data_IF_298126001086
#
_entry.id   IF_298126001086
#
_cell.length_a   1.000
_cell.length_b   1.000
_cell.length_c   1.000
_cell.angle_alpha   90.00
_cell.angle_beta   90.00
_cell.angle_gamma   90.00
#
_symmetry.space_group_name_H-M   'P 1'
#
loop_
_entity.id
_entity.type
_entity.pdbx_description
1 polymer ?
#
# COMPACT_ATOMS: atom_id res chain seq x y z
N UNK A 1 -7.37 12.26 3.67
CA UNK A 1 -6.49 12.26 2.49
C UNK A 1 -7.26 11.74 1.76
N UNK A 2 -7.02 11.82 0.33
CA UNK A 2 -8.29 11.32 -0.62
C UNK A 2 -7.34 10.25 -1.13
N UNK A 3 -7.76 8.73 -0.92
CA UNK A 3 -7.06 7.74 -1.38
C UNK A 3 -7.82 7.59 -2.88
N UNK A 4 -7.04 7.04 -3.90
CA UNK A 4 -7.86 6.82 -5.17
C UNK A 4 -7.38 6.05 -5.87
N UNK A 5 -7.58 5.09 -6.67
CA UNK A 5 -7.28 3.91 -7.94
C UNK A 5 -7.60 4.35 -9.09
N UNK A 6 -6.80 3.74 -9.88
CA UNK A 6 -6.68 4.08 -11.58
C UNK A 6 -6.28 3.22 -12.00
N UNK A 7 -6.56 2.60 -13.13
CA UNK A 7 -6.38 1.73 -14.33
C UNK A 7 -6.92 1.78 -15.90
N UNK A 8 -6.55 1.48 -17.03
CA UNK A 8 -6.39 2.11 -18.06
C UNK A 8 -7.75 1.44 -18.05
N UNK A 9 -9.12 2.32 -19.10
CA UNK A 9 -9.67 1.91 -19.82
C UNK A 9 -10.05 0.64 -20.37
N UNK A 10 -11.32 -0.11 -19.78
CA UNK A 10 -11.39 -1.48 -19.99
C UNK A 10 -10.35 -2.68 -19.48
N UNK A 11 -10.09 -2.15 -18.42
CA UNK A 11 -9.61 -2.89 -17.47
C UNK A 11 -9.33 -2.64 -15.91
N UNK A 12 -10.79 -1.96 -15.56
CA UNK A 12 -11.24 -1.78 -14.24
C UNK A 12 -11.45 -3.05 -13.73
N UNK A 13 -11.21 -4.02 -14.03
CA UNK A 13 -11.39 -5.40 -13.44
C UNK A 13 -10.93 -5.56 -12.04
N UNK A 14 -11.12 -5.50 -10.72
CA UNK A 14 -10.48 -5.46 -9.30
C UNK A 14 -10.54 -3.81 -9.47
N UNK A 15 -10.34 -2.35 -9.72
CA UNK A 15 -10.19 -1.17 -9.11
C UNK A 15 -10.66 -1.03 -7.93
N UNK A 16 -11.92 -1.30 -7.77
CA UNK A 16 -12.70 -1.15 -6.51
C UNK A 16 -12.04 -1.95 -4.99
N UNK A 17 -11.25 -3.46 -5.40
CA UNK A 17 -11.30 -4.62 -4.52
C UNK A 17 -9.34 -3.16 -4.17
N UNK A 18 -8.78 -2.91 -5.14
CA UNK A 18 -7.52 -2.04 -5.14
C UNK A 18 -7.92 -0.75 -4.39
N UNK A 19 -8.96 -0.14 -4.48
CA UNK A 19 -9.23 0.70 -3.79
C UNK A 19 -9.57 0.86 -2.56
N UNK A 20 -10.65 -0.27 -2.18
CA UNK A 20 -10.66 -0.46 -0.75
C UNK A 20 -9.66 -1.30 0.18
N UNK A 21 -8.63 -2.43 -0.65
CA UNK A 21 -7.60 -2.55 0.19
C UNK A 21 -6.34 -1.16 0.51
N UNK A 22 -6.16 -0.36 -0.31
CA UNK A 22 -5.70 0.42 -0.43
C UNK A 22 -5.95 1.94 0.50
N UNK A 23 -7.36 2.26 0.92
CA UNK A 23 -7.52 2.92 2.21
C UNK A 23 -7.11 2.07 3.66
N UNK A 24 -7.74 1.22 3.42
CA UNK A 24 -7.57 0.33 4.79
C UNK A 24 -5.94 0.12 4.88
N UNK A 25 -5.34 -0.22 4.07
CA UNK A 25 -3.97 -0.11 4.42
C UNK A 25 -3.19 1.61 4.58
N UNK A 26 -4.13 2.46 4.12
CA UNK A 26 -3.59 3.90 4.18
C UNK A 26 -4.06 4.58 5.72
N UNK A 27 -5.32 3.81 5.99
CA UNK A 27 -5.56 4.20 7.77
C UNK A 27 -4.92 3.57 8.20
N UNK A 28 -4.60 1.83 8.43
CA UNK A 28 -3.94 1.45 9.04
C UNK A 28 -2.36 2.04 9.36
N UNK A 29 -1.71 2.35 8.97
CA UNK A 29 -0.39 3.57 8.43
C UNK A 29 -0.21 4.74 9.33
N UNK A 30 -1.46 5.73 9.19
CA UNK A 30 -1.71 6.32 8.93
C UNK A 30 -2.05 6.75 10.31
N UNK A 31 -2.96 5.88 11.42
CA UNK A 31 -3.13 5.68 12.46
C UNK A 31 -2.37 5.08 13.59
N UNK A 32 -1.39 4.02 13.01
CA UNK A 32 0.04 3.71 13.17
C UNK A 32 0.95 4.96 13.99
N UNK A 33 1.33 5.19 12.56
CA UNK A 33 2.53 6.51 12.26
C UNK A 33 1.93 7.73 12.33
N UNK A 34 1.04 8.24 11.87
CA UNK A 34 0.64 9.76 11.36
C UNK A 34 -0.06 10.42 12.93
N UNK A 35 0.15 9.37 14.08
CA UNK A 35 -0.28 10.26 15.10
C UNK A 35 -0.94 9.51 16.33
N UNK A 36 -1.45 8.35 15.95
CA UNK A 36 -2.29 7.64 17.15
C UNK A 36 -2.06 6.68 18.01
N UNK A 37 -0.55 7.20 18.03
CA UNK A 37 0.56 6.49 19.74
C UNK A 37 0.00 7.43 20.81
N UNK A 38 -0.31 8.66 20.31
CA UNK A 38 -0.43 9.82 21.13
C UNK A 38 0.95 9.95 22.33
N UNK A 39 2.32 9.72 21.67
CA UNK A 39 3.51 9.51 22.43
C UNK A 39 3.73 11.16 21.58
N UNK A 40 3.42 11.86 20.81
CA UNK A 40 4.09 12.98 20.59
C UNK A 40 5.08 12.74 19.17
N UNK A 41 5.56 11.60 18.64
CA UNK A 41 6.25 11.42 17.86
C UNK A 41 5.84 10.87 16.43
N UNK A 42 4.44 11.07 16.27
CA UNK A 42 4.07 11.01 14.86
C UNK A 42 4.47 11.70 14.34
N UNK A 43 4.62 10.56 12.69
CA UNK A 43 4.75 11.53 11.76
C UNK A 43 3.56 11.59 10.19
N UNK A 44 3.02 12.41 10.55
CA UNK A 44 1.39 12.41 9.66
C UNK A 44 1.74 12.28 8.50
N UNK A 45 0.88 11.96 7.58
CA UNK A 45 0.93 11.78 5.84
C UNK A 45 1.28 13.14 5.55
N UNK A 46 2.20 13.46 4.32
CA UNK A 46 2.10 14.69 4.07
C UNK A 46 1.95 15.68 3.10
N UNK A 47 1.04 14.42 2.18
CA UNK A 47 0.58 14.88 1.26
C UNK A 47 -1.46 15.03 1.42
N UNK A 48 -1.93 15.85 0.07
CA UNK A 48 -3.41 15.63 0.41
C UNK A 48 -4.20 14.19 -0.12
N UNK A 49 -3.31 13.43 -0.78
CA UNK A 49 -3.67 12.29 -1.54
C UNK A 49 -2.72 11.51 -2.00
N UNK A 50 -3.26 10.03 -1.81
CA UNK A 50 -2.51 8.53 -2.60
C UNK A 50 -2.82 8.11 -3.41
N UNK A 51 -2.46 8.11 -5.15
CA UNK A 51 -3.06 7.56 -5.77
C UNK A 51 -2.26 6.36 -6.19
N UNK A 52 -3.22 5.00 -6.77
CA UNK A 52 -3.05 3.50 -6.61
C UNK A 52 -2.81 3.75 -8.67
N UNK A 53 -1.84 3.35 -9.48
CA UNK A 53 -1.89 3.17 -10.49
C UNK A 53 -1.47 2.10 -11.09
N UNK A 54 -2.56 1.66 -12.07
CA UNK A 54 -2.07 0.13 -12.47
C UNK A 54 -1.34 0.60 -14.12
N UNK A 55 -0.18 0.57 -14.21
CA UNK A 55 0.53 0.76 -15.32
C UNK A 55 1.29 -0.43 -16.11
N UNK A 56 1.29 -0.50 -17.45
CA UNK A 56 1.76 -1.19 -18.30
C UNK A 56 2.92 -0.13 -19.32
N UNK A 57 3.78 -0.56 -19.81
CA UNK A 57 5.01 -1.60 -18.75
C UNK A 57 5.61 -1.16 -17.50
N UNK A 58 5.56 -2.16 -16.91
CA UNK A 58 5.89 -1.95 -15.17
C UNK A 58 7.32 -2.53 -15.23
N UNK A 59 8.40 -2.07 -14.67
CA UNK A 59 9.60 -2.53 -14.13
C UNK A 59 9.33 -3.02 -12.97
N UNK A 60 9.37 -4.52 -12.34
CA UNK A 60 8.98 -4.78 -10.83
C UNK A 60 7.04 -5.09 -10.80
N UNK A 61 6.82 -5.26 -9.83
CA UNK A 61 5.12 -5.66 -9.27
C UNK A 61 4.83 -4.14 -8.81
N UNK A 62 5.43 -3.45 -8.32
CA UNK A 62 4.87 -2.18 -7.64
C UNK A 62 6.18 -1.25 -7.11
N UNK A 63 5.74 0.13 -7.13
CA UNK A 63 6.60 0.89 -6.98
C UNK A 63 6.26 2.32 -6.11
N UNK A 64 6.73 2.75 -5.16
CA UNK A 64 6.69 3.44 -4.39
C UNK A 64 6.99 4.62 -4.74
N UNK A 65 6.39 5.53 -5.00
CA UNK A 65 6.63 7.03 -5.93
C UNK A 65 5.61 7.81 -4.98
N UNK A 66 6.20 8.72 -3.91
CA UNK A 66 5.71 9.37 -3.18
C UNK A 66 3.92 10.19 -3.64
N UNK A 67 2.68 9.53 -2.74
CA UNK A 67 1.65 10.02 -3.89
C UNK A 67 0.97 9.58 -4.80
N UNK A 68 1.96 8.43 -5.41
CA UNK A 68 1.21 8.04 -6.46
C UNK A 68 1.84 6.94 -6.47
N UNK A 69 1.68 5.30 -6.25
CA UNK A 69 2.12 4.10 -5.76
C UNK A 69 1.37 3.19 -7.77
N UNK A 70 2.56 3.11 -8.35
CA UNK A 70 2.24 2.52 -9.47
C UNK A 70 2.54 1.04 -9.37
N UNK A 71 1.64 -0.04 -9.86
CA UNK A 71 1.52 -1.16 -10.06
C UNK A 71 1.57 -1.85 -11.29
N UNK A 72 2.11 -2.87 -11.84
CA UNK A 72 2.06 -3.73 -12.76
C UNK A 72 0.32 -4.35 -13.04
N UNK A 73 -0.37 -3.69 -14.10
CA UNK A 73 -1.48 -4.32 -14.17
C UNK A 73 -2.18 -5.95 -14.52
N UNK A 74 -1.25 -6.42 -14.95
CA UNK A 74 -1.40 -8.01 -15.20
C UNK A 74 -1.23 -8.47 -13.70
N UNK A 75 -0.30 -8.38 -12.87
CA UNK A 75 -0.06 -8.99 -11.04
C UNK A 75 -1.33 -7.90 -10.62
N UNK A 76 -2.03 -6.78 -10.96
CA UNK A 76 -2.94 -5.88 -9.99
C UNK A 76 -4.34 -6.42 -10.19
N UNK A 77 -4.33 -6.95 -11.55
CA UNK A 77 -5.37 -7.07 -11.77
C UNK A 77 -6.49 -8.15 -11.17
N UNK A 78 -8.04 -7.85 -10.82
CA UNK A 78 -8.64 -8.47 -9.91
C UNK A 78 -9.98 -8.62 -10.81
N UNK A 79 -10.49 -10.16 -10.61
CA UNK A 79 -12.13 -10.60 -11.15
C UNK A 79 -12.57 -10.77 -10.39
N UNK A 80 -13.47 -10.49 -9.25
CA UNK A 80 -14.29 -11.01 -8.87
C UNK A 80 -15.05 -12.35 -8.40
N UNK A 81 -15.08 -13.49 -9.80
CA UNK A 81 -15.68 -14.34 -10.04
C UNK A 81 -14.29 -15.08 -10.12
N UNK A 82 -13.02 -15.21 -10.67
CA UNK A 82 -12.00 -15.90 -10.89
C UNK A 82 -10.52 -15.70 -10.71
N UNK A 83 -10.73 -14.41 -9.17
CA UNK A 83 -9.77 -14.40 -8.60
C UNK A 83 -9.82 -14.89 -7.33
N UNK A 84 -8.92 -16.15 -6.55
CA UNK A 84 -8.84 -17.22 -5.82
C UNK A 84 -8.59 -15.93 -5.03
N UNK A 85 -8.48 -16.48 -3.32
CA UNK A 85 -8.40 -15.75 -1.99
C UNK A 85 -6.73 -15.61 -2.05
N UNK A 86 -5.88 -16.86 -2.71
CA UNK A 86 -4.68 -16.85 -2.14
C UNK A 86 -3.93 -15.46 -3.04
N UNK A 87 -4.64 -15.37 -4.67
CA UNK A 87 -4.76 -14.40 -5.39
C UNK A 87 -4.57 -13.05 -4.87
N UNK A 88 -5.84 -12.99 -4.23
CA UNK A 88 -6.33 -11.37 -3.43
C UNK A 88 -5.54 -11.49 -2.52
N UNK A 89 -4.86 -12.37 -1.11
CA UNK A 89 -4.23 -11.59 -0.51
C UNK A 89 -2.64 -11.02 -0.78
N UNK A 90 -2.08 -11.79 -1.75
CA UNK A 90 -0.95 -11.61 -2.08
C UNK A 90 -1.17 -10.14 -2.77
N UNK A 91 -1.71 -9.76 -4.08
CA UNK A 91 -2.16 -8.50 -3.94
C UNK A 91 -2.02 -7.70 -3.00
N UNK A 92 -2.95 -7.86 -1.93
CA UNK A 92 -3.39 -6.95 -0.89
C UNK A 92 -2.42 -7.00 -0.16
N UNK A 93 -1.33 -7.70 0.21
CA UNK A 93 0.30 -7.79 0.53
C UNK A 93 1.09 -6.36 -0.19
N UNK A 94 0.87 -7.41 -1.47
CA UNK A 94 1.74 -6.05 -2.33
C UNK A 94 1.10 -4.37 -1.83
N UNK A 95 -0.11 -4.00 -2.02
CA UNK A 95 -0.98 -2.84 -1.60
C UNK A 95 -0.04 -2.21 -0.28
N UNK A 96 -0.07 -3.21 0.58
CA UNK A 96 0.16 -2.62 2.13
C UNK A 96 2.05 -2.53 2.00
N UNK A 97 2.49 -2.85 1.28
CA UNK A 97 3.92 -2.90 1.15
C UNK A 97 4.55 -1.71 0.96
N UNK A 98 3.71 -1.62 -0.27
CA UNK A 98 3.78 0.13 -1.16
C UNK A 98 3.44 1.07 -0.70
N UNK A 99 2.05 0.95 0.22
CA UNK A 99 1.45 2.47 1.18
C UNK A 99 2.39 2.67 2.13
N UNK A 100 3.13 1.39 2.61
CA UNK A 100 3.94 1.13 4.26
C UNK A 100 5.43 2.39 3.95
N UNK A 101 5.71 2.20 2.44
CA UNK A 101 6.66 3.38 2.26
C UNK A 101 6.59 4.77 2.73
N UNK A 102 5.29 5.09 2.38
CA UNK A 102 5.09 6.27 2.45
C UNK A 102 5.39 6.90 3.94
N UNK A 103 5.91 6.43 4.65
CA UNK A 103 6.35 6.61 5.78
C UNK A 103 7.85 5.66 6.07
N UNK A 104 8.47 4.60 5.19
CA UNK A 104 9.11 3.75 5.74
C UNK A 104 10.10 3.90 3.75
N UNK A 105 10.55 4.96 4.08
CA UNK A 105 11.34 4.91 2.75
C UNK A 105 10.84 6.64 1.83
N UNK A 106 10.31 7.49 2.24
CA UNK A 106 10.12 8.37 1.80
C UNK A 106 10.20 9.71 2.74
N UNK A 107 9.58 9.10 4.31
CA UNK A 107 10.17 9.79 5.96
C UNK A 107 11.64 9.74 5.96
N UNK A 108 11.81 8.22 6.24
CA UNK A 108 13.02 7.30 6.51
C UNK A 108 13.69 7.08 5.35
N UNK A 109 14.30 8.14 4.67
CA UNK A 109 15.39 7.64 3.43
C UNK A 109 16.62 6.65 3.75
N UNK A 110 17.20 5.44 3.30
CA UNK A 110 18.55 5.25 3.67
C UNK A 110 19.60 6.08 2.89
N UNK A 111 20.86 6.23 3.79
CA UNK A 111 21.72 7.22 3.46
C UNK A 111 22.21 6.93 1.99
N UNK A 112 22.50 5.36 2.28
CA UNK A 112 23.09 4.68 0.97
C UNK A 112 22.42 3.65 0.58
N UNK A 113 22.71 3.13 -0.57
CA UNK A 113 22.22 1.71 -1.44
C UNK A 113 22.66 0.70 -0.87
N UNK A 114 23.69 0.92 0.06
CA UNK A 114 23.93 -0.64 1.21
C UNK A 114 22.68 -0.66 1.86
N UNK A 115 22.27 0.26 2.56
CA UNK A 115 21.18 0.29 3.93
C UNK A 115 19.72 -0.05 3.09
N UNK A 116 19.92 -0.49 1.40
CA UNK A 116 18.33 -0.39 1.18
C UNK A 116 17.31 -1.57 1.82
N UNK A 117 17.85 -2.92 2.44
CA UNK A 117 17.61 -3.92 3.57
C UNK A 117 16.49 -3.18 4.35
N UNK A 118 17.49 -1.80 4.81
CA UNK A 118 15.98 -1.21 6.08
C UNK A 118 14.98 -0.87 5.13
N UNK A 119 14.88 -0.13 4.14
CA UNK A 119 13.53 0.12 3.71
C UNK A 119 13.05 -1.18 2.64
N UNK A 120 13.34 -2.19 2.50
CA UNK A 120 12.26 -3.10 1.79
C UNK A 120 12.28 -4.04 2.92
N UNK A 121 12.80 -4.26 4.17
CA UNK A 121 12.98 -5.38 4.90
C UNK A 121 11.84 -4.60 6.13
N UNK A 122 11.60 -3.72 6.29
CA UNK A 122 10.87 -2.82 6.58
C UNK A 122 9.19 -2.84 6.36
N UNK A 123 9.42 -2.79 5.16
CA UNK A 123 8.04 -2.87 4.35
C UNK A 123 7.55 -3.83 4.06
N UNK A 124 8.50 -4.93 3.91
CA UNK A 124 8.12 -6.32 4.02
C UNK A 124 7.84 -6.96 5.42
N UNK A 125 7.94 -6.34 6.18
CA UNK A 125 7.32 -6.85 7.85
C UNK A 125 6.02 -6.23 8.04
N UNK A 126 5.98 -4.88 7.43
CA UNK A 126 4.84 -4.40 7.80
C UNK A 126 3.51 -4.86 6.96
N UNK A 127 4.08 -5.47 5.61
CA UNK A 127 2.85 -6.33 4.80
C UNK A 127 2.42 -7.41 5.45
N UNK A 128 2.89 -7.57 6.19
CA UNK A 128 2.11 -8.84 7.24
C UNK A 128 1.42 -8.14 8.00
N UNK A 129 2.04 -7.20 8.82
CA UNK A 129 1.39 -7.02 10.45
C UNK A 129 -0.18 -6.26 10.48
N UNK A 130 -0.13 -5.38 9.31
CA UNK A 130 -0.68 -4.53 8.44
C UNK A 130 -2.15 -5.35 8.02
N UNK A 131 -1.67 -6.06 6.92
CA UNK A 131 -3.03 -6.80 6.42
C UNK A 131 -3.61 -7.99 7.81
N UNK A 132 -2.85 -8.42 8.66
CA UNK A 132 -3.30 -9.37 9.48
C UNK A 132 -4.37 -8.47 10.07
N UNK A 133 -4.37 -7.06 10.51
CA UNK A 133 -5.23 -6.27 11.08
C UNK A 133 -5.98 -6.10 10.18
N UNK A 134 -6.01 -5.53 9.27
CA UNK A 134 -6.81 -5.41 8.00
C UNK A 134 -8.01 -6.48 8.19
N UNK A 135 -7.21 -7.26 7.89
CA UNK A 135 -8.40 -9.18 7.70
C UNK A 135 -8.88 -9.75 9.03
N UNK A 136 -8.18 -9.02 10.40
CA UNK A 136 -9.10 -10.27 11.65
C UNK A 136 -8.78 -9.20 12.69
N UNK A 137 -7.96 -7.77 12.34
CA UNK A 137 -8.07 -6.55 14.26
C UNK A 137 -9.37 -6.87 14.01
N UNK A 138 -9.99 -6.13 15.44
CA UNK A 138 -10.82 -5.80 15.67
C UNK A 138 -11.89 -4.44 15.46
N UNK A 139 -13.04 -4.97 15.36
CA UNK A 139 -13.69 -3.59 14.57
C UNK A 139 -13.76 -2.79 15.31
N UNK A 140 -12.73 -1.34 15.09
CA UNK A 140 -12.53 -0.08 16.45
C UNK A 140 -13.73 0.20 16.89
N UNK A 141 -13.86 0.07 18.43
CA UNK A 141 -15.02 0.12 19.22
C UNK A 141 -15.03 2.09 19.09
#
# INVERSE_FOLDING_TARGET
>A
VDVTAWMPHGRGSGLRFAHEVGMSAFGYFENTFGGGLGDGCGVPYALSKLDLLGIKPHRGIGLENFGCITFDIDFFSVSDLMTGWSRRRRISRLICHEVSHMWFGDCLTPHTFDELFLKEGVARYLEFVALDDILFGSPAS
#
